data_IF_768072978590
#
_entry.id   IF_768072978590
#
_cell.length_a   1.000
_cell.length_b   1.000
_cell.length_c   1.000
_cell.angle_alpha   90.00
_cell.angle_beta   90.00
_cell.angle_gamma   90.00
#
_symmetry.space_group_name_H-M   'P 1'
#
loop_
_entity.id
_entity.type
_entity.pdbx_description
1 polymer ?
#
# COMPACT_ATOMS: atom_id res chain seq x y z
N UNK A 1 46.13 50.00 -6.61
CA UNK A 1 46.32 48.88 -5.19
C UNK A 1 45.29 49.07 -3.98
N UNK A 2 44.66 48.35 -3.67
CA UNK A 2 43.78 48.12 -2.53
C UNK A 2 44.45 49.04 -1.34
N UNK A 3 43.65 49.58 -0.68
CA UNK A 3 44.40 50.37 0.78
C UNK A 3 43.73 49.42 1.43
N UNK A 4 44.48 49.64 2.49
CA UNK A 4 44.55 48.62 3.84
C UNK A 4 43.05 48.55 4.56
N UNK A 5 42.41 49.52 4.15
CA UNK A 5 40.65 49.68 4.68
C UNK A 5 40.06 49.10 3.89
N UNK A 6 40.17 48.65 2.87
CA UNK A 6 39.97 48.33 1.76
C UNK A 6 39.89 46.88 1.60
N UNK A 7 41.05 46.15 2.12
CA UNK A 7 41.71 44.80 2.27
C UNK A 7 40.72 44.32 3.24
N UNK A 8 41.15 45.13 5.05
CA UNK A 8 40.70 44.54 6.03
C UNK A 8 39.18 44.71 6.20
N UNK A 9 38.86 45.43 5.74
CA UNK A 9 37.18 45.97 6.64
C UNK A 9 36.23 46.02 5.16
N UNK A 10 36.41 46.13 4.37
CA UNK A 10 35.52 46.33 3.23
C UNK A 10 35.23 45.34 2.32
N UNK A 11 36.60 44.32 1.91
CA UNK A 11 36.40 43.36 1.02
C UNK A 11 36.11 41.93 2.11
N UNK A 12 36.14 41.65 2.93
CA UNK A 12 35.60 40.97 3.85
C UNK A 12 34.25 41.37 3.77
N UNK A 13 33.43 41.81 4.74
CA UNK A 13 32.39 42.16 4.47
C UNK A 13 31.54 42.00 3.33
N UNK A 14 31.88 42.51 2.43
CA UNK A 14 31.26 42.40 1.15
C UNK A 14 31.16 40.60 0.54
N UNK A 15 32.30 40.30 0.54
CA UNK A 15 32.27 38.76 0.27
C UNK A 15 31.68 37.84 1.37
N UNK A 16 31.58 38.29 2.68
CA UNK A 16 30.41 37.76 3.47
C UNK A 16 28.89 37.79 3.18
N UNK A 17 28.91 38.59 2.43
CA UNK A 17 27.16 39.62 2.11
C UNK A 17 26.89 38.45 1.04
N UNK A 18 28.26 38.50 0.04
CA UNK A 18 27.74 38.09 -1.51
C UNK A 18 27.85 36.24 -1.17
N UNK A 19 28.30 35.36 0.28
CA UNK A 19 28.23 34.31 0.51
C UNK A 19 26.80 33.85 1.02
N UNK A 20 26.49 34.96 1.93
CA UNK A 20 25.06 34.57 2.50
C UNK A 20 24.02 35.04 1.44
N UNK A 21 24.06 35.82 0.45
CA UNK A 21 23.01 36.09 -0.54
C UNK A 21 23.21 34.82 -1.75
N UNK A 22 24.52 34.39 -2.17
CA UNK A 22 24.58 32.80 -2.66
C UNK A 22 23.47 31.54 -1.91
N UNK A 23 24.15 31.40 -0.42
CA UNK A 23 23.21 30.61 0.57
C UNK A 23 21.49 30.89 -0.39
N UNK A 24 21.03 32.13 0.06
CA UNK A 24 19.74 32.42 0.35
C UNK A 24 19.25 32.14 -1.20
N UNK A 25 19.65 31.96 -2.27
CA UNK A 25 19.26 32.01 -3.48
C UNK A 25 19.50 30.55 -3.79
N UNK A 26 19.95 29.47 -2.82
CA UNK A 26 20.58 28.08 -3.36
C UNK A 26 19.25 27.64 -2.60
N UNK A 27 19.22 28.14 -1.66
CA UNK A 27 18.53 27.11 -0.85
C UNK A 27 16.85 28.06 -0.60
N UNK A 28 16.67 28.60 -1.76
CA UNK A 28 15.49 29.31 -1.96
C UNK A 28 14.12 28.59 -2.10
N UNK A 29 13.63 28.50 -1.77
CA UNK A 29 12.21 27.34 -1.70
C UNK A 29 10.88 28.08 -2.25
N UNK A 30 10.06 27.09 -2.73
CA UNK A 30 8.78 27.70 -3.09
C UNK A 30 7.78 28.41 -1.95
N UNK A 31 7.50 29.85 -2.51
CA UNK A 31 6.65 30.05 -0.85
C UNK A 31 5.29 29.89 -0.70
N UNK A 32 4.67 28.36 -1.73
CA UNK A 32 3.63 28.05 -1.99
C UNK A 32 4.42 26.42 -1.72
N UNK A 33 3.58 25.60 -0.85
CA UNK A 33 4.19 24.33 -0.87
C UNK A 33 2.91 24.14 -2.18
N UNK A 34 3.35 23.26 -3.35
CA UNK A 34 2.95 22.36 -4.84
C UNK A 34 3.14 20.89 -4.75
N UNK A 35 3.38 20.48 -3.35
CA UNK A 35 3.74 19.26 -3.33
C UNK A 35 1.88 18.29 -3.30
N UNK A 36 2.38 17.32 -4.19
CA UNK A 36 1.06 16.45 -3.59
C UNK A 36 0.38 15.80 -2.13
N UNK A 37 -0.32 15.30 -1.68
CA UNK A 37 -0.10 15.27 -0.38
C UNK A 37 0.63 13.83 0.09
N UNK A 38 0.97 13.40 0.93
CA UNK A 38 1.67 12.22 0.99
C UNK A 38 0.73 10.77 1.04
N UNK A 39 0.63 9.98 0.12
CA UNK A 39 0.16 8.92 -0.25
C UNK A 39 -0.35 8.30 1.57
N UNK A 40 -2.04 8.08 1.93
CA UNK A 40 -2.43 7.64 2.79
C UNK A 40 -2.50 5.79 2.27
N UNK A 41 -1.95 5.50 3.47
CA UNK A 41 -2.38 3.55 3.37
C UNK A 41 -3.45 3.21 3.53
N UNK A 42 -4.46 3.95 4.26
CA UNK A 42 -5.86 3.60 4.45
C UNK A 42 -6.76 3.98 3.07
N UNK A 43 -6.28 4.34 2.14
CA UNK A 43 -6.83 5.12 0.84
C UNK A 43 -6.16 3.54 -0.30
N UNK A 44 -4.84 3.47 -0.09
CA UNK A 44 -4.18 2.78 -1.48
C UNK A 44 -4.35 1.31 -1.00
N UNK A 45 -4.79 1.02 0.88
CA UNK A 45 -5.48 -0.13 0.85
C UNK A 45 -6.86 -0.60 1.53
N UNK A 46 -8.14 -0.83 0.89
CA UNK A 46 -8.92 -1.49 1.20
C UNK A 46 -8.97 -2.83 2.34
N UNK A 47 -8.26 -2.89 3.75
CA UNK A 47 -7.79 -4.00 4.55
C UNK A 47 -9.41 -4.42 5.01
N UNK A 48 -10.63 -3.78 5.02
CA UNK A 48 -11.37 -4.13 5.42
C UNK A 48 -12.04 -5.52 4.23
N UNK A 49 -12.54 -5.21 2.90
CA UNK A 49 -11.91 -5.51 1.94
C UNK A 49 -11.56 -6.80 1.76
N UNK A 50 -10.39 -6.89 2.29
CA UNK A 50 -9.29 -7.97 2.27
C UNK A 50 -9.59 -8.72 3.50
N UNK A 51 -10.16 -8.55 4.58
CA UNK A 51 -10.25 -9.01 5.51
C UNK A 51 -11.72 -9.60 5.43
N UNK A 52 -13.00 -9.19 4.44
CA UNK A 52 -13.87 -10.34 4.12
C UNK A 52 -13.81 -10.91 3.04
N UNK A 53 -13.33 -11.15 2.49
CA UNK A 53 -12.66 -12.30 1.40
C UNK A 53 -11.77 -13.26 2.20
N UNK A 54 -11.09 -13.33 3.20
CA UNK A 54 -10.50 -14.05 3.46
C UNK A 54 -11.80 -15.22 4.92
N UNK A 55 -12.82 -13.84 5.47
CA UNK A 55 -13.32 -14.64 6.13
C UNK A 55 -14.49 -15.19 5.38
N UNK A 56 -14.81 -15.05 4.22
CA UNK A 56 -15.75 -15.48 3.09
C UNK A 56 -15.24 -16.92 2.65
N UNK A 57 -13.77 -16.99 2.77
CA UNK A 57 -13.57 -18.15 1.41
C UNK A 57 -12.99 -19.55 2.84
N UNK A 58 -13.01 -18.98 4.28
CA UNK A 58 -12.84 -19.60 5.41
C UNK A 58 -13.85 -20.17 5.55
N UNK A 59 -15.44 -19.41 5.40
CA UNK A 59 -16.37 -19.98 5.54
C UNK A 59 -16.54 -21.34 4.39
N UNK A 60 -16.79 -20.99 3.18
CA UNK A 60 -16.65 -21.84 1.88
C UNK A 60 -15.84 -23.23 2.28
N UNK A 61 -14.73 -22.66 2.54
CA UNK A 61 -13.96 -24.18 3.23
C UNK A 61 -14.47 -25.20 4.12
N UNK A 62 -14.66 -24.61 5.67
CA UNK A 62 -16.00 -24.82 6.76
C UNK A 62 -17.23 -26.19 5.85
N UNK A 63 -17.61 -24.91 5.40
CA UNK A 63 -19.47 -25.87 4.49
C UNK A 63 -18.82 -26.73 3.72
N UNK A 64 -17.68 -27.22 3.08
CA UNK A 64 -17.22 -27.84 1.87
C UNK A 64 -16.80 -28.84 2.64
N UNK A 65 -16.01 -29.05 3.67
CA UNK A 65 -15.74 -29.95 4.97
C UNK A 65 -16.76 -30.82 5.48
N UNK A 66 -17.41 -29.73 6.12
CA UNK A 66 -18.94 -30.16 6.52
C UNK A 66 -19.87 -31.37 5.37
N UNK A 67 -20.12 -30.41 4.47
CA UNK A 67 -20.56 -31.24 3.09
C UNK A 67 -19.99 -32.71 2.84
N UNK A 68 -18.47 -32.65 2.61
CA UNK A 68 -17.88 -33.82 2.48
C UNK A 68 -18.31 -34.99 3.07
N UNK A 69 -18.43 -34.51 4.66
CA UNK A 69 -18.17 -35.28 5.62
C UNK A 69 -19.79 -36.35 5.61
N UNK A 70 -20.87 -35.20 5.54
CA UNK A 70 -21.68 -35.89 5.05
C UNK A 70 -22.70 -36.97 4.14
N UNK A 71 -21.94 -36.11 3.07
CA UNK A 71 -21.71 -37.05 1.69
C UNK A 71 -21.26 -38.86 2.10
N UNK A 72 -19.61 -38.42 2.87
CA UNK A 72 -19.22 -39.55 2.73
C UNK A 72 -20.32 -40.49 4.36
N UNK A 73 -20.87 -39.96 4.91
CA UNK A 73 -21.45 -40.41 5.81
C UNK A 73 -23.42 -41.51 5.22
N UNK A 74 -23.02 -40.39 4.51
CA UNK A 74 -24.24 -40.74 3.20
C UNK A 74 -24.24 -42.33 2.38
N UNK A 75 -22.99 -42.06 2.08
CA UNK A 75 -22.68 -42.89 0.91
C UNK A 75 -22.22 -44.41 2.02
N UNK A 76 -21.72 -44.51 2.57
CA UNK A 76 -20.77 -45.78 3.85
C UNK A 76 -22.23 -46.23 4.28
N UNK A 77 -23.40 -45.87 4.08
CA UNK A 77 -24.79 -46.68 4.46
C UNK A 77 -24.87 -47.04 3.35
N UNK A 78 -24.84 -47.98 2.69
CA UNK A 78 -25.67 -48.92 1.61
C UNK A 78 -27.18 -49.15 1.66
N UNK A 79 -27.36 -47.84 2.05
CA UNK A 79 -29.51 -48.22 1.85
C UNK A 79 -30.19 -47.99 0.70
N UNK A 80 -29.31 -47.57 -0.51
CA UNK A 80 -30.16 -47.54 -1.58
C UNK A 80 -28.99 -47.93 -2.55
N UNK A 81 -28.84 -48.80 -3.86
CA UNK A 81 -27.95 -48.79 -4.55
C UNK A 81 -28.07 -48.07 -5.51
N UNK A 82 -26.49 -47.32 -5.72
CA UNK A 82 -26.33 -46.46 -6.22
C UNK A 82 -25.75 -46.36 -8.38
N UNK A 83 -26.27 -47.52 -8.36
CA UNK A 83 -26.13 -48.11 -9.55
C UNK A 83 -27.33 -47.85 -10.13
N UNK A 84 -27.22 -47.27 -11.64
CA UNK A 84 -28.44 -46.67 -12.12
C UNK A 84 -28.26 -48.25 -13.39
N UNK A 85 -29.36 -49.18 -13.18
CA UNK A 85 -29.69 -50.29 -13.92
C UNK A 85 -30.19 -49.92 -15.16
N UNK A 86 -30.57 -48.79 -15.75
CA UNK A 86 -31.02 -48.23 -17.36
C UNK A 86 -30.33 -46.80 -17.54
N UNK A 87 -30.59 -46.31 -18.59
CA UNK A 87 -29.64 -45.05 -18.94
C UNK A 87 -30.64 -44.21 -18.34
N UNK A 88 -29.54 -42.78 -18.19
CA UNK A 88 -30.16 -42.08 -17.72
C UNK A 88 -31.51 -41.09 -18.41
N UNK A 89 -32.42 -40.38 -17.77
CA UNK A 89 -33.22 -39.67 -18.91
C UNK A 89 -32.33 -38.69 -19.26
N UNK A 90 -32.29 -38.28 -20.63
CA UNK A 90 -31.71 -36.83 -20.73
C UNK A 90 -32.53 -35.52 -20.48
#
# INVERSE_FOLDING_TARGET
MLTKKEKLLIRPWQMQRYINHRIKVVTAMPAIDFHPPPERIHIAQKLKKQQKELERKEKIEQENIRLLQRLGAIMSKKRLDNIWTYTRPK
#
